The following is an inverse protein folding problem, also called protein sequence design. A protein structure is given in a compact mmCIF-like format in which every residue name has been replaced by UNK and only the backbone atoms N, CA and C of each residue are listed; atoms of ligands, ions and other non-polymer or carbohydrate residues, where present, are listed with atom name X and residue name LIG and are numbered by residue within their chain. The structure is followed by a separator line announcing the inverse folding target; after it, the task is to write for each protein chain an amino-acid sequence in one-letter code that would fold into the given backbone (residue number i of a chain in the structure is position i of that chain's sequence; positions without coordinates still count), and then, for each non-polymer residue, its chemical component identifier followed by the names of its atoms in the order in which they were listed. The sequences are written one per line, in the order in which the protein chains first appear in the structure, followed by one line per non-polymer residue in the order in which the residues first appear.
data_IF_717973967060
#
_entry.id   IF_717973967060
#
_cell.length_a   1.000
_cell.length_b   1.000
_cell.length_c   1.000
_cell.angle_alpha   90.00
_cell.angle_beta   90.00
_cell.angle_gamma   90.00
#
_symmetry.space_group_name_H-M   'P 1'
#
loop_
_entity.id
_entity.type
_entity.pdbx_description
1 polymer ?
#
# COMPACT_ATOMS: atom_id res chain seq x y z
N UNK A 1 31.39 82.54 -33.78
CA UNK A 1 30.73 81.31 -32.92
C UNK A 1 30.14 80.23 -33.15
N UNK A 2 31.15 79.23 -33.52
CA UNK A 2 31.77 78.77 -32.48
C UNK A 2 32.18 77.49 -33.27
N UNK A 3 33.31 77.36 -33.22
CA UNK A 3 34.18 76.04 -34.01
C UNK A 3 34.19 75.46 -32.69
N UNK A 4 33.34 75.34 -31.60
CA UNK A 4 33.51 74.34 -30.45
C UNK A 4 32.96 72.89 -30.48
N UNK A 5 32.20 73.04 -31.87
CA UNK A 5 31.70 71.44 -31.82
C UNK A 5 32.19 70.58 -32.41
N UNK A 6 33.35 69.88 -33.23
CA UNK A 6 34.04 69.14 -33.36
C UNK A 6 34.82 68.59 -31.99
N UNK A 7 35.47 69.41 -31.39
CA UNK A 7 36.32 68.89 -30.74
C UNK A 7 35.82 68.99 -29.01
N UNK A 8 34.88 69.52 -28.58
CA UNK A 8 34.23 68.72 -27.85
C UNK A 8 33.43 67.92 -27.78
N UNK A 9 33.03 67.68 -29.24
CA UNK A 9 32.37 66.29 -29.43
C UNK A 9 33.43 64.90 -29.68
N UNK A 10 34.60 65.59 -30.52
CA UNK A 10 35.58 64.69 -30.23
C UNK A 10 36.28 64.38 -28.56
N UNK A 11 36.42 65.09 -28.02
CA UNK A 11 36.83 64.87 -26.74
C UNK A 11 35.64 64.18 -25.86
N UNK A 12 34.19 64.71 -26.08
CA UNK A 12 32.93 63.65 -25.04
C UNK A 12 32.71 62.52 -25.60
N UNK A 13 33.22 62.03 -26.88
CA UNK A 13 33.53 60.92 -27.55
C UNK A 13 34.61 59.73 -26.77
N UNK A 14 36.05 60.60 -26.96
CA UNK A 14 37.11 59.72 -26.49
C UNK A 14 36.92 59.78 -24.62
N UNK A 15 36.33 60.33 -23.69
CA UNK A 15 35.67 59.53 -22.81
C UNK A 15 34.78 58.95 -22.48
N UNK A 16 34.00 58.56 -23.29
CA UNK A 16 33.09 57.63 -23.45
C UNK A 16 33.91 56.46 -23.87
N UNK A 17 34.72 55.40 -23.51
CA UNK A 17 35.32 54.33 -23.52
C UNK A 17 34.40 53.39 -24.12
N UNK A 18 34.48 53.10 -25.14
CA UNK A 18 33.56 51.68 -25.52
C UNK A 18 33.79 50.32 -24.37
N UNK A 19 34.56 50.68 -23.35
CA UNK A 19 35.59 49.44 -22.86
C UNK A 19 34.61 49.58 -21.47
N UNK A 20 33.77 50.61 -21.30
CA UNK A 20 33.22 50.90 -20.18
C UNK A 20 31.60 50.62 -20.28
N UNK A 21 30.93 50.69 -21.83
CA UNK A 21 29.77 50.03 -21.61
C UNK A 21 30.08 48.85 -21.95
N UNK A 22 30.82 48.29 -22.64
CA UNK A 22 30.93 46.99 -22.95
C UNK A 22 31.25 46.25 -21.82
N UNK A 23 32.04 46.91 -20.63
CA UNK A 23 32.09 46.53 -19.69
C UNK A 23 30.93 46.27 -18.47
N UNK A 24 29.96 47.17 -18.40
CA UNK A 24 28.68 47.21 -17.94
C UNK A 24 27.80 46.03 -18.28
N UNK A 25 28.22 46.27 -19.43
CA UNK A 25 27.13 45.07 -20.59
C UNK A 25 27.32 43.68 -20.18
N UNK A 26 28.75 43.34 -20.29
CA UNK A 26 29.36 42.00 -20.05
C UNK A 26 28.76 41.84 -18.57
N UNK A 27 29.33 42.72 -17.36
CA UNK A 27 28.71 42.31 -16.17
C UNK A 27 27.42 42.85 -16.06
N UNK A 28 26.29 43.21 -16.48
CA UNK A 28 25.10 42.95 -16.19
C UNK A 28 24.44 41.50 -16.92
N UNK A 29 25.21 41.19 -17.87
CA UNK A 29 24.29 39.87 -18.63
C UNK A 29 25.23 38.60 -17.72
N UNK A 30 26.54 38.94 -17.24
CA UNK A 30 26.89 37.99 -16.28
C UNK A 30 26.64 37.45 -14.80
N UNK A 31 26.04 38.72 -14.44
CA UNK A 31 24.95 39.26 -12.77
C UNK A 31 23.34 38.51 -13.31
N UNK A 32 22.91 39.05 -14.58
CA UNK A 32 21.67 38.58 -14.66
C UNK A 32 21.75 37.17 -14.76
N UNK A 33 22.44 36.53 -15.45
CA UNK A 33 23.34 35.25 -15.72
C UNK A 33 23.40 34.55 -14.36
N UNK A 34 23.96 35.10 -13.20
CA UNK A 34 24.13 33.93 -12.31
C UNK A 34 23.14 34.38 -11.17
N UNK A 35 22.15 35.24 -11.67
CA UNK A 35 21.09 35.86 -10.76
C UNK A 35 20.09 34.30 -10.73
N UNK A 36 20.10 34.12 -12.31
CA UNK A 36 18.78 33.26 -13.01
C UNK A 36 19.44 31.56 -12.39
N UNK A 37 20.90 31.51 -12.28
CA UNK A 37 21.31 30.09 -12.05
C UNK A 37 21.33 29.86 -10.56
N UNK A 38 21.66 30.85 -9.70
CA UNK A 38 21.68 30.89 -8.19
C UNK A 38 19.50 30.80 -7.95
N UNK A 39 18.87 31.13 -8.54
CA UNK A 39 17.17 30.83 -8.39
C UNK A 39 17.08 29.22 -8.93
N UNK A 40 17.58 28.91 -9.77
CA UNK A 40 17.69 27.47 -10.17
C UNK A 40 18.41 26.66 -9.14
N UNK A 41 19.32 26.89 -8.75
CA UNK A 41 19.75 26.11 -7.56
C UNK A 41 18.90 25.96 -6.33
N UNK A 42 18.59 26.96 -6.18
CA UNK A 42 17.70 26.95 -4.74
C UNK A 42 15.98 26.13 -5.33
N UNK A 43 15.83 26.28 -6.18
CA UNK A 43 14.68 25.29 -6.80
C UNK A 43 14.90 23.45 -6.65
N UNK A 44 16.45 23.58 -7.09
CA UNK A 44 17.08 22.35 -6.78
C UNK A 44 16.90 21.93 -5.77
N UNK A 45 17.28 22.27 -4.45
CA UNK A 45 17.69 22.65 -3.08
C UNK A 45 16.32 22.37 -2.68
N UNK A 46 15.42 23.12 -2.69
CA UNK A 46 13.70 22.54 -2.53
C UNK A 46 12.99 21.73 -2.73
N UNK A 47 13.74 21.45 -4.28
CA UNK A 47 12.60 19.85 -4.76
C UNK A 47 13.29 18.53 -4.11
N UNK A 48 15.05 19.41 -3.62
CA UNK A 48 15.39 17.96 -3.02
C UNK A 48 15.11 17.33 -1.31
N UNK A 49 14.65 18.87 -0.64
CA UNK A 49 13.69 18.99 0.34
C UNK A 49 12.70 18.08 0.97
N UNK A 50 11.75 18.42 -0.88
CA UNK A 50 10.88 18.08 -0.63
C UNK A 50 10.19 16.75 -0.52
N UNK A 51 11.11 15.95 -1.95
CA UNK A 51 11.26 14.48 -2.11
C UNK A 51 12.13 13.95 -0.87
N UNK A 52 12.75 14.52 -0.01
CA UNK A 52 12.78 13.23 0.98
C UNK A 52 12.12 13.36 2.10
N UNK A 53 11.20 14.62 2.45
CA UNK A 53 10.27 14.60 3.27
C UNK A 53 8.70 13.89 2.45
N UNK A 54 9.13 13.43 1.63
CA UNK A 54 7.86 12.76 0.98
C UNK A 54 8.38 11.23 1.56
N UNK A 55 9.61 10.86 0.64
CA UNK A 55 9.69 9.97 0.72
C UNK A 55 10.26 9.37 2.43
N UNK A 56 10.19 10.18 3.54
CA UNK A 56 10.17 10.04 5.15
C UNK A 56 8.88 9.78 5.03
N UNK A 57 7.72 10.70 4.78
CA UNK A 57 6.18 10.21 4.72
C UNK A 57 6.23 8.93 4.50
N UNK A 58 6.57 8.80 3.37
CA UNK A 58 5.93 6.99 2.93
C UNK A 58 7.33 6.09 3.77
N UNK A 59 7.76 6.45 4.28
CA UNK A 59 8.44 5.28 4.72
C UNK A 59 7.73 4.88 6.25
N UNK A 60 7.15 6.20 6.91
CA UNK A 60 5.99 6.32 8.17
C UNK A 60 5.01 5.04 8.18
N UNK A 61 4.33 4.95 6.81
CA UNK A 61 3.29 4.26 6.40
C UNK A 61 3.77 3.17 6.66
N UNK A 62 5.01 2.59 6.78
CA UNK A 62 5.28 1.36 7.17
C UNK A 62 5.76 0.63 8.39
N UNK A 63 4.84 -0.44 8.73
CA UNK A 63 4.41 -1.52 8.07
C UNK A 63 3.24 -1.50 7.56
N UNK A 64 3.26 -2.56 6.72
CA UNK A 64 1.37 -2.71 6.13
C UNK A 64 0.46 -3.25 7.74
N UNK A 65 -0.26 -2.20 7.35
CA UNK A 65 -1.64 -2.68 8.86
C UNK A 65 -2.17 -4.04 8.54
N UNK A 66 -2.58 -4.38 9.82
CA UNK A 66 -3.15 -5.83 9.76
C UNK A 66 -4.83 -6.03 9.74
N UNK A 67 -5.69 -5.07 9.64
CA UNK A 67 -6.88 -4.92 9.06
C UNK A 67 -7.07 -4.16 8.06
N UNK A 68 -8.39 -4.05 7.56
CA UNK A 68 -8.75 -3.76 6.10
C UNK A 68 -9.15 -1.87 6.40
N UNK A 69 -9.42 -1.13 7.43
CA UNK A 69 -9.27 0.08 7.81
C UNK A 69 -8.33 0.85 7.98
N UNK A 70 -7.26 0.33 8.49
CA UNK A 70 -5.67 1.13 8.53
C UNK A 70 -5.15 0.89 7.07
N UNK A 71 -5.44 -0.21 6.24
CA UNK A 71 -4.80 -0.44 4.55
C UNK A 71 -5.65 0.62 4.04
N UNK A 72 -6.91 1.00 3.99
CA UNK A 72 -7.87 1.84 3.09
C UNK A 72 -7.20 3.24 3.37
N UNK A 73 -6.75 2.97 4.79
CA UNK A 73 -6.25 4.74 4.71
C UNK A 73 -4.71 4.56 4.61
N UNK A 74 -4.38 3.58 4.43
CA UNK A 74 -3.03 3.67 3.95
C UNK A 74 -2.69 3.95 2.63
N UNK A 75 -3.26 3.24 1.90
CA UNK A 75 -4.06 2.87 0.62
C UNK A 75 -4.47 4.19 -0.49
N UNK A 76 -5.25 5.16 1.01
CA UNK A 76 -5.93 6.66 0.35
C UNK A 76 -4.54 7.32 0.24
N UNK A 77 -3.53 7.03 1.30
CA UNK A 77 -2.17 8.06 1.57
C UNK A 77 -1.08 7.81 0.03
N UNK A 78 -1.67 6.71 -0.29
CA UNK A 78 -0.98 6.43 -1.56
C UNK A 78 -1.42 7.11 -2.24
N UNK A 79 -2.86 6.80 -2.54
CA UNK A 79 -3.14 7.60 -3.87
C UNK A 79 -2.99 9.20 -3.94
N UNK A 80 -3.03 9.99 -2.32
CA UNK A 80 -2.97 11.26 -2.45
C UNK A 80 -1.28 11.60 -3.11
N UNK A 81 -0.14 10.65 -2.08
CA UNK A 81 0.94 10.83 -2.77
C UNK A 81 1.41 10.80 -4.50
N UNK A 82 0.70 9.35 -4.64
CA UNK A 82 0.44 9.74 -6.31
C UNK A 82 0.29 11.42 -6.97
N UNK A 83 -0.95 11.74 -6.68
CA UNK A 83 -1.31 12.88 -6.96
C UNK A 83 -0.46 13.91 -6.85
N UNK A 84 -0.19 14.20 -5.92
CA UNK A 84 0.92 15.49 -5.14
C UNK A 84 2.91 14.82 -6.30
N UNK A 85 2.81 14.03 -6.74
CA UNK A 85 3.98 13.19 -7.56
C UNK A 85 3.68 14.01 -8.78
N UNK A 86 2.88 13.63 -9.24
CA UNK A 86 2.24 14.03 -10.55
C UNK A 86 1.82 15.15 -10.93
N UNK A 87 1.52 16.16 -9.92
CA UNK A 87 1.40 17.27 -10.01
C UNK A 87 2.92 18.14 -9.86
N UNK A 88 3.88 17.86 -8.94
CA UNK A 88 5.40 18.18 -9.31
C UNK A 88 6.29 17.55 -10.34
N UNK A 89 5.37 17.04 -11.16
CA UNK A 89 6.46 16.25 -12.05
C UNK A 89 7.33 16.94 -13.23
N UNK A 90 6.54 18.05 -13.83
CA UNK A 90 6.40 18.71 -14.83
C UNK A 90 7.52 20.04 -14.28
N UNK A 91 7.54 20.37 -12.67
CA UNK A 91 8.73 21.17 -12.33
C UNK A 91 9.81 20.78 -12.21
N UNK A 92 9.77 18.98 -11.75
CA UNK A 92 11.13 18.59 -11.58
C UNK A 92 11.44 18.20 -12.81
N UNK A 93 11.05 17.72 -14.15
CA UNK A 93 11.50 17.28 -14.82
C UNK A 93 12.06 18.83 -16.04
N UNK A 94 11.54 20.12 -15.62
CA UNK A 94 11.99 21.05 -16.14
C UNK A 94 12.89 22.30 -15.39
N UNK A 95 13.28 21.72 -13.94
CA UNK A 95 14.66 22.24 -13.21
C UNK A 95 15.61 21.35 -13.55
N UNK A 96 15.67 20.29 -13.69
CA UNK A 96 16.55 19.36 -14.48
C UNK A 96 16.96 19.21 -16.16
N UNK A 97 16.17 19.94 -16.50
CA UNK A 97 16.39 20.08 -18.00
C UNK A 97 17.02 21.59 -18.07
N UNK A 98 16.71 22.38 -17.49
CA UNK A 98 17.06 23.50 -17.02
C UNK A 98 18.51 23.77 -16.69
N UNK A 99 18.65 22.42 -16.07
CA UNK A 99 20.18 22.52 -15.15
C UNK A 99 21.10 21.63 -16.44
N UNK A 100 20.20 21.06 -17.48
CA UNK A 100 20.95 20.45 -18.57
C UNK A 100 21.36 21.20 -19.55
N UNK A 101 20.22 22.05 -19.88
CA UNK A 101 20.76 23.38 -20.97
C UNK A 101 21.91 24.02 -20.26
N UNK A 102 21.62 24.39 -19.33
CA UNK A 102 23.21 25.11 -18.79
C UNK A 102 24.42 24.76 -18.38
N UNK A 103 24.31 23.72 -18.13
CA UNK A 103 25.68 22.72 -18.29
C UNK A 103 25.95 22.23 -19.89
N UNK A 104 25.21 22.27 -20.87
CA UNK A 104 25.12 22.19 -22.49
C UNK A 104 25.85 23.45 -22.51
N UNK A 105 25.17 24.40 -22.09
CA UNK A 105 26.08 26.18 -23.18
C UNK A 105 27.00 26.23 -22.21
N UNK A 106 27.40 25.63 -21.62
CA UNK A 106 29.12 26.33 -21.29
C UNK A 106 29.96 26.14 -22.24
N UNK A 107 31.03 27.32 -22.57
CA UNK A 107 31.74 27.61 -23.91
C UNK A 107 32.86 26.45 -23.81
N UNK A 108 32.20 25.30 -24.80
CA UNK A 108 33.78 24.50 -25.11
C UNK A 108 35.08 25.20 -25.40
N UNK A 109 35.55 24.64 -24.22
CA UNK A 109 36.72 24.97 -24.45
C UNK A 109 37.99 24.82 -25.48
N UNK A 110 37.72 25.68 -26.77
CA UNK A 110 38.19 25.77 -27.71
C UNK A 110 40.03 24.99 -27.58
N UNK A 111 40.54 24.43 -28.48
CA UNK A 111 42.05 23.89 -28.92
C UNK A 111 42.79 25.35 -28.16
N UNK A 112 43.48 25.72 -26.93
CA UNK A 112 44.59 26.80 -27.26
C UNK A 112 44.19 27.81 -27.43
N UNK A 113 44.78 28.80 -26.36
CA UNK A 113 45.14 30.34 -26.59
C UNK A 113 45.88 31.07 -25.10
N UNK A 114 46.73 31.14 -24.78
CA UNK A 114 47.11 31.55 -23.38
C UNK A 114 47.30 32.64 -23.48
N UNK A 115 46.14 33.26 -22.55
CA UNK A 115 45.98 34.29 -22.45
C UNK A 115 45.63 34.38 -20.74
N UNK A 116 46.38 34.49 -19.72
CA UNK A 116 46.50 34.38 -17.99
C UNK A 116 45.79 35.90 -18.16
N UNK A 117 44.61 35.68 -17.13
CA UNK A 117 44.15 37.09 -16.11
C UNK A 117 42.65 36.60 -15.74
N UNK A 118 41.79 35.28 -16.53
CA UNK A 118 40.51 35.08 -16.01
C UNK A 118 40.29 34.52 -15.00
N UNK A 119 41.29 33.58 -14.57
CA UNK A 119 41.07 32.71 -13.61
C UNK A 119 40.97 32.64 -11.78
N UNK A 120 40.93 34.20 -11.56
CA UNK A 120 40.34 34.68 -10.23
C UNK A 120 39.24 34.36 -10.32
N UNK A 121 38.38 34.13 -10.90
CA UNK A 121 37.20 34.36 -10.57
C UNK A 121 36.19 33.13 -11.30
N UNK A 122 37.35 31.95 -11.30
CA UNK A 122 36.86 30.55 -11.94
C UNK A 122 36.96 29.58 -10.60
N UNK A 123 36.86 29.86 -9.80
CA UNK A 123 36.62 29.04 -8.24
C UNK A 123 35.04 28.98 -8.12
N UNK A 124 34.76 30.06 -8.24
CA UNK A 124 32.84 30.35 -7.46
C UNK A 124 32.68 30.14 -8.81
N UNK A 125 32.81 29.93 -10.23
CA UNK A 125 31.79 29.40 -11.52
C UNK A 125 32.34 28.54 -11.58
N UNK A 126 33.26 27.20 -11.06
CA UNK A 126 33.73 25.96 -11.29
C UNK A 126 32.94 25.09 -10.12
N UNK A 127 32.73 25.61 -8.99
CA UNK A 127 32.03 25.44 -7.45
C UNK A 127 30.53 25.50 -7.38
N UNK A 128 29.93 26.33 -8.48
CA UNK A 128 28.89 26.55 -9.02
C UNK A 128 28.04 25.72 -10.01
N UNK A 129 28.95 25.04 -10.93
CA UNK A 129 28.99 24.28 -11.83
C UNK A 129 28.66 22.49 -11.50
N UNK A 130 29.62 22.22 -10.41
CA UNK A 130 29.74 21.08 -9.56
C UNK A 130 28.80 20.88 -8.60
N UNK A 131 28.03 22.17 -8.16
CA UNK A 131 26.80 21.96 -7.05
C UNK A 131 25.35 21.55 -8.44
N UNK A 132 26.04 22.40 -9.60
CA UNK A 132 23.97 22.56 -10.22
C UNK A 132 24.31 21.20 -10.59
N UNK A 133 25.07 20.42 -11.16
CA UNK A 133 25.80 18.63 -11.82
C UNK A 133 25.06 17.92 -10.60
N UNK A 134 25.84 18.42 -9.71
CA UNK A 134 25.47 17.25 -8.26
C UNK A 134 24.08 17.08 -7.69
N UNK A 135 22.94 18.82 -7.73
CA UNK A 135 22.16 18.68 -7.04
C UNK A 135 20.99 18.52 -8.10
N UNK A 136 21.52 18.36 -9.40
CA UNK A 136 20.38 17.85 -10.53
C UNK A 136 20.19 16.77 -10.88
N UNK A 137 21.42 15.62 -11.09
CA UNK A 137 21.67 14.65 -10.52
C UNK A 137 20.97 14.15 -9.27
N UNK A 138 21.36 14.64 -8.42
CA UNK A 138 20.38 14.59 -6.64
C UNK A 138 19.02 14.23 -7.23
N UNK A 139 18.32 15.52 -7.48
CA UNK A 139 17.18 15.63 -7.93
C UNK A 139 16.63 14.46 -8.47
N UNK A 140 17.21 14.09 -9.36
CA UNK A 140 16.63 13.03 -10.63
C UNK A 140 16.61 11.65 -10.03
N UNK A 141 17.80 11.38 -9.41
CA UNK A 141 18.00 9.94 -8.55
C UNK A 141 16.64 9.97 -7.94
N UNK A 142 16.42 10.77 -6.78
CA UNK A 142 15.33 11.15 -5.46
C UNK A 142 13.80 10.85 -6.48
N UNK A 143 13.95 11.57 -7.43
CA UNK A 143 12.48 11.76 -8.24
C UNK A 143 12.14 9.92 -8.71
N UNK A 144 13.14 9.24 -9.35
CA UNK A 144 12.99 7.76 -10.00
C UNK A 144 12.91 6.76 -8.76
N UNK A 145 13.53 7.00 -7.53
CA UNK A 145 13.80 6.01 -6.47
C UNK A 145 13.03 6.22 -5.52
N UNK A 146 12.19 7.33 -5.34
CA UNK A 146 10.74 7.56 -4.94
C UNK A 146 9.59 7.41 -5.61
N UNK A 147 9.27 7.74 -7.26
CA UNK A 147 8.24 6.88 -7.44
C UNK A 147 8.42 5.26 -7.68
N UNK A 148 9.55 4.77 -7.82
CA UNK A 148 9.73 3.38 -7.90
C UNK A 148 9.51 2.65 -6.58
N UNK A 149 9.52 2.79 -5.16
CA UNK A 149 9.14 2.58 -3.82
C UNK A 149 8.38 3.14 -3.50
N UNK A 150 7.21 4.47 -3.88
CA UNK A 150 5.87 4.66 -3.98
C UNK A 150 4.90 3.86 -4.78
N UNK A 151 5.36 2.92 -6.19
CA UNK A 151 5.13 1.99 -7.02
C UNK A 151 4.72 0.86 -6.44
N UNK A 152 5.87 0.59 -5.68
CA UNK A 152 5.96 -1.23 -5.18
C UNK A 152 5.02 -1.06 -4.10
N UNK A 153 4.99 0.07 -3.17
CA UNK A 153 4.85 0.36 -1.74
C UNK A 153 2.87 0.24 -2.35
N UNK A 154 2.31 0.75 -3.55
CA UNK A 154 1.22 0.86 -3.80
C UNK A 154 0.68 -0.63 -4.28
N UNK A 155 1.16 -1.28 -4.74
CA UNK A 155 0.97 -2.53 -5.13
C UNK A 155 1.11 -3.23 -3.92
N UNK A 156 1.60 -3.62 -2.98
CA UNK A 156 1.85 -3.90 -1.78
C UNK A 156 0.92 -3.91 -0.94
N UNK A 157 0.38 -2.92 -1.05
CA UNK A 157 -1.19 -2.31 -0.16
C UNK A 157 -2.26 -2.69 -1.27
N UNK A 158 -2.50 -2.28 -2.41
CA UNK A 158 -3.09 -2.62 -2.92
C UNK A 158 -3.59 -4.64 -2.81
N UNK A 159 -2.30 -5.42 -2.47
CA UNK A 159 -2.38 -6.91 -3.18
C UNK A 159 -2.86 -7.46 -0.91
N UNK A 160 -2.03 -6.44 -0.49
CA UNK A 160 -2.72 -6.89 0.84
C UNK A 160 -4.29 -6.51 1.40
N UNK A 161 -4.63 -5.30 0.88
CA UNK A 161 -6.04 -4.70 0.95
C UNK A 161 -7.43 -5.85 0.57
N UNK A 162 -6.92 -6.76 -0.93
CA UNK A 162 -7.83 -7.31 -1.69
C UNK A 162 -7.69 -8.79 -0.77
N UNK A 163 -6.91 -9.39 -0.29
CA UNK A 163 -6.47 -10.29 0.62
C UNK A 163 -7.01 -10.27 1.65
N UNK A 164 -7.12 -9.01 2.47
CA UNK A 164 -7.63 -9.39 3.59
C UNK A 164 -9.34 -8.68 3.44
N UNK A 165 -9.60 -7.89 2.67
CA UNK A 165 -11.27 -8.12 2.29
C UNK A 165 -11.77 -9.68 2.11
N UNK A 166 -11.09 -10.37 0.82
CA UNK A 166 -11.51 -11.56 1.18
C UNK A 166 -11.31 -12.42 2.04
N UNK A 167 -10.64 -12.27 3.09
CA UNK A 167 -10.55 -12.88 4.17
C UNK A 167 -11.98 -11.99 5.12
N UNK A 168 -11.86 -10.84 5.49
CA UNK A 168 -13.25 -10.45 5.90
C UNK A 168 -14.30 -10.69 5.57
N UNK A 169 -14.55 -10.70 3.88
CA UNK A 169 -16.45 -11.16 3.32
C UNK A 169 -16.37 -12.54 3.93
N UNK A 170 -15.20 -13.39 3.48
CA UNK A 170 -15.15 -15.03 4.06
C UNK A 170 -15.67 -15.51 5.37
N UNK A 171 -14.89 -14.28 6.37
CA UNK A 171 -15.21 -14.48 7.84
C UNK A 171 -16.79 -13.97 8.13
N UNK A 172 -17.31 -13.16 7.63
CA UNK A 172 -18.70 -12.29 7.48
C UNK A 172 -19.75 -13.38 7.24
N UNK A 173 -19.57 -14.03 6.26
CA UNK A 173 -20.64 -15.65 5.20
C UNK A 173 -20.30 -16.61 6.72
N UNK A 174 -19.07 -17.15 6.89
CA UNK A 174 -19.28 -18.23 7.73
C UNK A 174 -19.64 -17.77 9.44
N UNK A 175 -19.85 -16.21 9.71
CA UNK A 175 -20.43 -16.13 11.00
C UNK A 175 -21.79 -15.92 10.76
N UNK A 176 -23.00 -15.91 9.69
CA UNK A 176 -23.65 -16.15 9.31
C UNK A 176 -24.16 -17.30 9.43
N UNK A 177 -23.56 -18.21 8.62
CA UNK A 177 -23.84 -19.84 8.48
C UNK A 177 -23.78 -20.35 9.72
N UNK A 178 -22.85 -20.04 10.62
CA UNK A 178 -22.57 -20.35 11.70
C UNK A 178 -23.75 -20.14 12.95
N UNK A 179 -24.53 -19.07 12.45
CA UNK A 179 -25.27 -18.67 13.78
C UNK A 179 -26.50 -19.17 13.21
N UNK A 180 -26.85 -19.34 11.79
CA UNK A 180 -27.88 -20.14 11.57
C UNK A 180 -28.15 -21.52 11.62
N UNK A 181 -27.14 -22.38 11.98
CA UNK A 181 -27.01 -23.69 12.53
C UNK A 181 -26.68 -23.62 13.77
N UNK A 182 -26.26 -22.63 14.40
CA UNK A 182 -26.29 -22.45 15.62
C UNK A 182 -27.92 -22.72 16.21
N UNK A 183 -28.49 -21.47 15.77
CA UNK A 183 -29.91 -21.19 15.85
C UNK A 183 -31.02 -22.72 15.59
N UNK A 184 -30.67 -23.19 14.52
CA UNK A 184 -31.24 -25.16 14.33
C UNK A 184 -30.91 -25.51 15.83
N UNK A 185 -29.47 -25.52 15.82
CA UNK A 185 -29.22 -26.41 16.78
C UNK A 185 -29.87 -26.53 18.41
N UNK A 186 -29.59 -25.32 18.85
CA UNK A 186 -30.04 -24.43 19.97
C UNK A 186 -31.88 -24.93 20.02
N UNK A 187 -32.63 -25.10 19.16
CA UNK A 187 -34.11 -25.23 18.59
C UNK A 187 -34.40 -26.62 19.10
N UNK A 188 -33.22 -27.75 19.26
CA UNK A 188 -33.59 -29.06 19.65
C UNK A 188 -34.22 -29.87 20.66
N UNK A 189 -34.87 -30.46 21.28
CA UNK A 189 -34.65 -31.00 22.14
C UNK A 189 -33.96 -31.93 23.09
N UNK A 190 -33.61 -32.03 24.54
CA UNK A 190 -32.60 -33.06 24.77
C UNK A 190 -33.69 -34.21 24.41
N UNK A 191 -32.36 -35.52 24.17
CA UNK A 191 -32.75 -36.35 24.07
C UNK A 191 -33.62 -37.30 24.54
N UNK A 192 -33.26 -37.20 26.18
CA UNK A 192 -34.33 -37.72 27.27
C UNK A 192 -35.73 -37.82 27.28
N UNK A 193 -35.91 -36.35 26.60
CA UNK A 193 -37.50 -35.88 26.05
C UNK A 193 -38.14 -36.16 25.70
N UNK A 194 -37.34 -37.06 24.50
CA UNK A 194 -37.98 -37.05 23.04
C UNK A 194 -38.99 -38.51 22.73
N UNK A 195 -40.13 -38.21 22.34
CA UNK A 195 -41.22 -39.41 21.75
C UNK A 195 -40.94 -40.65 21.26
N UNK A 196 -40.81 -42.08 21.53
CA UNK A 196 -40.04 -42.72 20.57
C UNK A 196 -40.32 -43.12 19.70
N UNK A 197 -42.19 -42.57 19.19
CA UNK A 197 -42.89 -42.63 17.96
C UNK A 197 -42.10 -41.48 17.23
N UNK A 198 -41.43 -40.42 17.42
CA UNK A 198 -41.15 -39.04 16.98
C UNK A 198 -39.17 -39.42 16.64
N UNK A 199 -38.88 -40.78 17.02
CA UNK A 199 -37.32 -41.08 17.09
C UNK A 199 -36.87 -40.84 15.73
N UNK A 200 -37.68 -41.49 15.27
CA UNK A 200 -36.75 -41.61 13.40
C UNK A 200 -36.83 -40.16 12.41
N UNK A 201 -38.20 -39.53 12.53
CA UNK A 201 -38.32 -37.75 12.27
C UNK A 201 -37.13 -37.36 13.06
N UNK A 202 -36.94 -37.41 14.25
CA UNK A 202 -35.50 -36.54 14.77
C UNK A 202 -34.20 -36.99 13.93
N UNK A 203 -33.93 -38.52 13.76
CA UNK A 203 -32.87 -38.86 13.21
C UNK A 203 -32.89 -38.46 11.59
N UNK A 204 -33.82 -38.13 10.91
CA UNK A 204 -33.84 -38.32 9.76
C UNK A 204 -33.48 -36.09 9.66
N UNK A 205 -34.24 -35.54 10.92
CA UNK A 205 -33.86 -33.94 10.65
C UNK A 205 -32.51 -33.89 11.46
N UNK A 206 -31.91 -34.81 12.43
CA UNK A 206 -30.34 -34.28 12.36
C UNK A 206 -29.54 -34.68 11.48
N UNK A 207 -29.96 -36.15 10.60
CA UNK A 207 -28.44 -36.13 9.10
C UNK A 207 -28.96 -35.54 8.40
N UNK A 208 -30.32 -34.45 7.88
CA UNK A 208 -30.51 -33.64 7.03
C UNK A 208 -29.16 -32.61 6.93
N UNK A 209 -29.46 -31.71 8.89
CA UNK A 209 -29.26 -30.97 9.15
C UNK A 209 -27.47 -30.74 9.00
N UNK A 210 -26.78 -32.33 9.51
CA UNK A 210 -25.60 -32.48 9.40
C UNK A 210 -25.03 -32.40 7.77
N UNK A 211 -26.00 -32.43 6.72
CA UNK A 211 -25.78 -32.06 5.21
C UNK A 211 -25.76 -30.39 5.15
N UNK A 212 -26.53 -29.94 5.67
CA UNK A 212 -26.97 -28.39 5.61
C UNK A 212 -25.36 -27.74 6.26
N UNK A 213 -24.63 -28.32 7.10
CA UNK A 213 -23.47 -27.80 7.97
C UNK A 213 -22.02 -28.60 6.90
N UNK A 214 -23.14 -29.06 6.18
CA UNK A 214 -21.52 -29.79 5.33
C UNK A 214 -20.72 -28.45 4.86
N UNK A 215 -21.39 -27.73 3.92
CA UNK A 215 -20.34 -26.54 3.58
C UNK A 215 -19.41 -25.43 4.16
N UNK A 216 -20.17 -25.59 5.51
CA UNK A 216 -19.32 -24.83 6.61
C UNK A 216 -18.08 -25.14 7.24
N UNK A 217 -17.59 -26.71 6.50
CA UNK A 217 -16.68 -27.24 7.25
C UNK A 217 -15.50 -26.82 5.61
N UNK A 218 -16.03 -26.32 4.70
CA UNK A 218 -14.99 -26.15 3.43
C UNK A 218 -14.85 -24.51 3.52
N UNK A 219 -15.63 -23.84 3.91
CA UNK A 219 -15.73 -22.18 4.60
C UNK A 219 -14.50 -22.49 5.55
N UNK A 220 -14.61 -23.18 6.61
CA UNK A 220 -13.32 -22.91 7.16
C UNK A 220 -11.68 -23.06 7.22
N UNK A 221 -11.43 -23.99 5.95
CA UNK A 221 -10.72 -24.78 5.70
C UNK A 221 -10.25 -23.40 4.67
N UNK A 222 -11.05 -22.67 3.90
CA UNK A 222 -10.99 -21.76 3.08
C UNK A 222 -10.54 -20.16 3.24
N UNK A 223 -10.74 -20.51 4.71
CA UNK A 223 -10.66 -19.01 5.89
C UNK A 223 -9.10 -19.13 5.97
N UNK A 224 -9.02 -20.64 6.67
CA UNK A 224 -7.77 -20.80 7.45
C UNK A 224 -6.60 -21.03 6.04
N UNK A 225 -6.87 -21.25 4.99
CA UNK A 225 -6.09 -21.00 3.90
C UNK A 225 -5.70 -19.72 3.23
N UNK A 226 -7.04 -18.84 3.49
CA UNK A 226 -6.71 -17.44 3.22
C UNK A 226 -6.00 -16.74 4.17
N UNK A 227 -6.16 -16.73 5.56
CA UNK A 227 -5.25 -16.69 7.03
C UNK A 227 -3.85 -17.06 6.48
N UNK A 228 -3.78 -18.29 6.03
CA UNK A 228 -2.23 -18.65 5.90
C UNK A 228 -1.42 -17.93 4.30
N UNK A 229 -2.08 -17.36 3.75
CA UNK A 229 -1.59 -16.69 2.46
C UNK A 229 -1.24 -15.39 2.87
N UNK A 230 -1.37 -14.49 4.32
CA UNK A 230 -0.92 -13.49 4.53
C UNK A 230 0.19 -13.79 5.12
N UNK A 231 1.10 -14.66 5.61
CA UNK A 231 2.86 -14.85 5.90
C UNK A 231 3.18 -14.69 5.03
N UNK A 232 3.45 -15.05 4.15
CA UNK A 232 4.00 -14.92 2.56
C UNK A 232 4.32 -13.30 2.79
N UNK A 233 3.59 -12.49 2.51
CA UNK A 233 3.10 -11.10 2.30
C UNK A 233 3.82 -9.96 3.49
N UNK A 234 4.49 -10.97 4.26
CA UNK A 234 4.75 -10.04 5.68
C UNK A 234 3.62 -9.08 6.45
N UNK A 235 2.46 -9.77 6.05
CA UNK A 235 1.20 -9.19 6.63
C UNK A 235 0.58 -10.10 7.54
N UNK A 236 0.29 -9.34 9.09
CA UNK A 236 0.12 -9.88 9.90
C UNK A 236 -1.02 -9.24 10.26
N UNK A 237 -1.72 -10.58 10.63
CA UNK A 237 -3.55 -9.86 11.05
C UNK A 237 -3.30 -9.44 12.25
N UNK A 238 -4.52 -8.01 12.24
CA UNK A 238 -4.70 -7.11 13.56
C UNK A 238 -5.09 -8.21 14.82
N UNK A 239 -4.58 -8.19 16.06
CA UNK A 239 -5.42 -8.69 17.23
C UNK A 239 -6.67 -9.01 17.16
N UNK A 240 -7.47 -7.99 16.17
CA UNK A 240 -8.93 -8.06 16.09
C UNK A 240 -9.38 -8.77 15.70
N UNK A 241 -9.22 -8.96 14.40
CA UNK A 241 -9.02 -10.10 13.42
C UNK A 241 -8.40 -11.42 13.42
N UNK A 242 -7.56 -11.38 14.00
CA UNK A 242 -7.52 -12.53 14.75
C UNK A 242 -7.89 -13.92 16.11
N UNK A 243 -8.57 -12.47 17.04
CA UNK A 243 -9.49 -13.14 17.49
C UNK A 243 -11.00 -13.53 16.94
N UNK A 244 -11.29 -12.86 16.01
CA UNK A 244 -12.38 -13.24 15.22
C UNK A 244 -12.19 -14.53 14.93
N UNK A 245 -11.21 -14.50 14.14
CA UNK A 245 -11.21 -15.70 13.25
C UNK A 245 -11.12 -17.33 14.44
N UNK A 246 -10.06 -16.69 15.37
CA UNK A 246 -10.25 -18.30 17.00
C UNK A 246 -11.61 -18.11 16.99
N UNK A 247 -12.53 -17.47 16.99
CA UNK A 247 -13.99 -17.55 17.85
C UNK A 247 -14.57 -18.35 16.66
N UNK A 248 -14.79 -17.89 15.58
CA UNK A 248 -15.65 -18.71 14.53
C UNK A 248 -14.63 -20.20 14.47
N UNK A 249 -13.40 -20.35 14.70
CA UNK A 249 -13.04 -22.05 14.60
C UNK A 249 -13.67 -22.47 15.63
N UNK A 250 -13.50 -21.83 16.75
CA UNK A 250 -13.65 -22.41 17.86
C UNK A 250 -15.43 -22.46 18.36
N UNK A 251 -16.25 -22.24 17.39
CA UNK A 251 -17.79 -22.36 17.46
C UNK A 251 -17.98 -23.28 16.76
N UNK A 252 -17.42 -23.17 15.24
CA UNK A 252 -17.42 -24.75 14.41
C UNK A 252 -17.19 -25.82 15.16
N UNK A 253 -15.99 -25.92 15.99
CA UNK A 253 -15.26 -27.20 16.58
C UNK A 253 -16.48 -27.91 18.02
N UNK A 254 -17.34 -26.60 18.60
CA UNK A 254 -18.35 -26.92 19.53
C UNK A 254 -19.82 -27.52 18.67
N UNK A 255 -20.10 -26.80 17.61
CA UNK A 255 -21.38 -27.03 16.74
C UNK A 255 -21.02 -28.96 16.37
N UNK A 256 -19.63 -28.90 15.86
CA UNK A 256 -19.19 -30.58 15.51
C UNK A 256 -19.72 -31.32 16.62
N UNK A 257 -18.89 -30.82 17.49
CA UNK A 257 -18.99 -31.96 19.32
C UNK A 257 -20.40 -32.51 19.27
N UNK A 258 -21.36 -31.40 19.59
CA UNK A 258 -22.53 -31.40 19.83
C UNK A 258 -23.17 -32.10 18.96
N UNK A 259 -23.05 -32.02 17.68
CA UNK A 259 -24.05 -32.23 16.37
C UNK A 259 -23.61 -33.55 16.23
N UNK A 260 -22.22 -34.38 17.12
CA UNK A 260 -21.68 -35.78 16.70
C UNK A 260 -22.14 -36.41 17.83
N UNK A 261 -22.48 -35.51 19.28
CA UNK A 261 -23.13 -36.30 20.33
C UNK A 261 -24.48 -36.69 20.60
N UNK A 262 -24.91 -35.80 19.93
CA UNK A 262 -26.71 -35.58 19.52
C UNK A 262 -27.37 -36.74 18.68
N UNK A 263 -26.58 -36.85 17.25
CA UNK A 263 -26.56 -38.20 16.55
C UNK A 263 -25.87 -39.57 16.72
N UNK A 264 -25.00 -39.38 17.73
CA UNK A 264 -24.67 -40.58 18.07
C UNK A 264 -25.82 -41.43 19.31
N UNK A 265 -25.99 -40.13 20.22
CA UNK A 265 -27.30 -40.77 20.98
C UNK A 265 -28.86 -41.31 20.50
N UNK A 266 -29.10 -40.57 19.27
CA UNK A 266 -30.35 -40.98 18.79
C UNK A 266 -30.02 -42.09 18.13
N UNK A 267 -28.64 -42.80 17.71
CA UNK A 267 -29.13 -43.78 17.01
C UNK A 267 -28.80 -45.02 17.73
N UNK A 268 -28.06 -44.92 19.15
CA UNK A 268 -27.93 -45.77 20.27
C UNK A 268 -29.38 -46.24 20.47
N UNK A 269 -30.25 -45.39 20.99
CA UNK A 269 -31.58 -45.39 21.47
C UNK A 269 -32.68 -46.19 20.55
N UNK A 270 -32.56 -45.51 19.00
CA UNK A 270 -32.92 -45.99 18.13
C UNK A 270 -32.34 -47.98 17.94
N UNK A 271 -31.61 -48.12 18.22
CA UNK A 271 -31.07 -49.52 18.49
C UNK A 271 -31.35 -50.50 19.12
N UNK A 272 -31.60 -49.52 20.71
CA UNK A 272 -31.69 -50.43 22.06
C UNK A 272 -33.58 -50.61 21.66
N UNK A 273 -34.12 -49.29 21.44
CA UNK A 273 -35.64 -50.18 20.95
C UNK A 273 -35.98 -51.01 20.42
N UNK A 274 -35.17 -51.02 18.99
CA UNK A 274 -35.27 -51.97 18.00
C UNK A 274 -34.93 -53.53 18.55
N UNK A 275 -34.04 -53.78 19.15
CA UNK A 275 -33.74 -54.56 19.89
C UNK A 275 -34.38 -55.11 21.41
N UNK A 276 -34.92 -54.40 21.91
CA UNK A 276 -36.33 -54.79 22.97
C UNK A 276 -37.07 -55.12 22.04
N UNK A 277 -37.91 -54.12 21.24
CA UNK A 277 -39.25 -54.73 20.47
C UNK A 277 -38.68 -56.38 19.96
N UNK A 278 -37.43 -56.42 19.02
CA UNK A 278 -37.26 -57.95 18.48
C UNK A 278 -37.14 -58.84 19.21
N UNK A 279 -36.80 -58.67 20.41
CA UNK A 279 -36.04 -59.66 21.92
C UNK A 279 -37.34 -59.98 22.58
N UNK A 280 -38.86 -58.99 22.63
CA UNK A 280 -40.03 -58.81 23.76
C UNK A 280 -40.80 -59.83 22.25
N UNK A 281 -40.66 -59.38 21.00
CA UNK A 281 -41.63 -60.70 20.15
C UNK A 281 -41.11 -62.27 19.81
N UNK A 282 -39.75 -62.04 20.03
CA UNK A 282 -39.22 -63.33 20.13
C UNK A 282 -40.25 -64.54 20.93
N UNK A 283 -39.83 -63.57 22.19
CA UNK A 283 -40.11 -63.97 23.53
C UNK A 283 -41.70 -64.41 23.50
N UNK A 284 -42.60 -63.94 23.10
CA UNK A 284 -43.79 -63.51 22.79
C UNK A 284 -43.99 -64.79 21.86
N UNK A 285 -43.57 -64.95 21.06
CA UNK A 285 -43.40 -66.06 19.92
C UNK A 285 -43.51 -67.83 20.35
N UNK A 286 -42.34 -67.26 21.40
CA UNK A 286 -42.25 -68.64 22.11
C UNK A 286 -43.10 -69.09 22.86
N UNK A 287 -43.96 -67.98 23.96
CA UNK A 287 -44.33 -68.46 24.47
C UNK A 287 -45.80 -69.36 23.95
N UNK A 288 -46.50 -68.57 22.53
CA UNK A 288 -47.80 -69.08 21.99
C UNK A 288 -47.55 -70.13 21.27
N UNK A 289 -46.29 -70.90 20.55
CA UNK A 289 -45.80 -71.86 20.03
C UNK A 289 -45.48 -73.10 21.45
#
# INVERSE_FOLDING_TARGET
MQYLTAEIWYVLMKHKTPEKYVESYCRAHLEASAEKWSKLLMSLEELIKWLNLKDDELKKQMPVGGDVPTLQQQHDHCKALRRELKEKEQMILSAVDQARMFLADQPIEGPEEPRKNLLSKSGQFCFFLHSMRKQSAEVKEKWESLNTCASGWQKQIDQALEKLKDLQCSMDDLDADLREAENVRNGWKPVGDRLMASLQDELDKTTAFREEISPVSLKIKYINDLSSQLSPLDLHPSLKVSRQLDDLNMRWKLLQVEDEEVHQNQTFLICIITYLNKSSFSLLVDLIS
#
